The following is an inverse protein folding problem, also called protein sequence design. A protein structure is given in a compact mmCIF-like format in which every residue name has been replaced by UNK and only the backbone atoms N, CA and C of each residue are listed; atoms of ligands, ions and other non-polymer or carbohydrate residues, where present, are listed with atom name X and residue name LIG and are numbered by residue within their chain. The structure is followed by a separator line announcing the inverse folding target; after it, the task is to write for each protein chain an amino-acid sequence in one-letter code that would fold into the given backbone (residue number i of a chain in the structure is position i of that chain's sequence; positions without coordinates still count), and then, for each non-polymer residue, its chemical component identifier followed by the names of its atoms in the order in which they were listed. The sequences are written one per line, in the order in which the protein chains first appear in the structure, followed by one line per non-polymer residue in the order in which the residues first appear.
data_IF_434238653574
#
_entry.id   IF_434238653574
#
_cell.length_a   1.000
_cell.length_b   1.000
_cell.length_c   1.000
_cell.angle_alpha   90.00
_cell.angle_beta   90.00
_cell.angle_gamma   90.00
#
_symmetry.space_group_name_H-M   'P 1'
#
loop_
_entity.id
_entity.type
_entity.pdbx_description
1 polymer ?
#
# COMPACT_ATOMS: atom_id res chain seq x y z
N UNK A 1 6.24 12.44 61.07
CA UNK A 1 6.95 11.06 61.36
C UNK A 1 8.00 11.21 60.39
N UNK A 2 9.54 12.18 60.20
CA UNK A 2 10.94 10.96 60.29
C UNK A 2 11.00 9.95 59.26
N UNK A 3 11.72 10.78 58.53
CA UNK A 3 13.38 10.92 59.12
C UNK A 3 13.96 10.50 57.33
N UNK A 4 13.78 11.64 56.33
CA UNK A 4 15.66 12.07 56.45
C UNK A 4 16.57 11.31 56.67
N UNK A 5 17.48 11.63 55.66
CA UNK A 5 19.23 11.53 55.09
C UNK A 5 19.38 10.28 54.28
N UNK A 6 20.75 10.64 53.28
CA UNK A 6 21.37 11.69 53.33
C UNK A 6 22.64 11.10 52.02
N UNK A 7 23.00 12.65 51.77
CA UNK A 7 24.59 12.39 50.86
C UNK A 7 25.46 11.61 50.91
N UNK A 8 25.90 10.96 50.03
CA UNK A 8 27.33 10.64 49.66
C UNK A 8 27.75 11.12 48.73
N UNK A 9 28.45 12.53 48.43
CA UNK A 9 29.84 12.63 48.02
C UNK A 9 30.84 11.73 47.24
N UNK A 10 31.22 13.40 46.39
CA UNK A 10 32.61 13.73 45.86
C UNK A 10 33.35 12.73 45.12
N UNK A 11 33.41 12.72 43.76
CA UNK A 11 34.73 13.06 43.37
C UNK A 11 34.93 13.09 41.63
N UNK A 12 35.06 13.98 40.64
CA UNK A 12 35.97 15.10 41.03
C UNK A 12 37.45 14.67 40.68
N UNK A 13 38.36 14.35 39.55
CA UNK A 13 39.08 15.01 38.62
C UNK A 13 40.20 13.80 39.11
N UNK A 14 40.99 13.09 38.16
CA UNK A 14 42.51 13.30 37.83
C UNK A 14 42.97 12.72 36.53
N UNK A 15 43.37 13.27 35.35
CA UNK A 15 44.56 13.47 34.98
C UNK A 15 44.59 12.30 33.87
N UNK A 16 44.50 12.27 32.38
CA UNK A 16 45.92 12.73 31.52
C UNK A 16 46.97 11.44 31.61
N UNK A 17 46.72 11.31 30.29
CA UNK A 17 47.86 10.36 29.47
C UNK A 17 48.02 10.48 28.04
N UNK A 18 49.40 11.53 27.63
CA UNK A 18 49.16 11.96 26.35
C UNK A 18 50.01 10.46 25.82
N UNK A 19 49.99 10.76 24.28
CA UNK A 19 50.70 9.49 23.41
C UNK A 19 50.77 8.74 22.57
N UNK A 20 50.32 8.52 21.19
CA UNK A 20 50.76 7.07 20.63
C UNK A 20 50.74 7.23 19.15
N UNK A 21 50.50 7.54 18.80
CA UNK A 21 50.57 7.47 17.38
C UNK A 21 51.07 6.28 16.45
N UNK A 22 49.89 5.49 15.45
CA UNK A 22 50.40 4.42 14.51
C UNK A 22 48.98 4.49 14.01
N UNK A 23 49.05 4.29 12.46
CA UNK A 23 47.79 4.05 11.55
C UNK A 23 48.00 2.21 11.15
N UNK A 24 47.16 1.89 10.50
CA UNK A 24 46.79 0.94 9.81
C UNK A 24 45.53 0.33 10.36
N UNK A 25 44.43 0.01 9.72
CA UNK A 25 43.65 -0.18 8.19
C UNK A 25 43.70 -1.67 8.56
N UNK A 26 42.53 -2.23 8.77
CA UNK A 26 41.67 -3.61 8.88
C UNK A 26 40.41 -3.46 9.26
N UNK A 27 40.14 -3.60 7.89
CA UNK A 27 38.84 -3.71 7.50
C UNK A 27 38.09 -5.27 8.12
N UNK A 28 36.93 -4.76 9.01
CA UNK A 28 35.92 -6.41 9.09
C UNK A 28 34.71 -5.24 9.73
N UNK A 29 34.01 -5.04 8.22
CA UNK A 29 32.61 -4.47 8.39
C UNK A 29 32.12 -6.26 9.03
N UNK A 30 31.78 -6.52 10.15
CA UNK A 30 30.99 -7.28 10.77
C UNK A 30 29.34 -6.04 10.65
N UNK A 31 28.97 -6.62 9.26
CA UNK A 31 27.04 -6.25 8.93
C UNK A 31 26.69 -7.44 10.11
N UNK A 32 26.48 -7.23 11.43
CA UNK A 32 25.26 -7.38 12.30
C UNK A 32 23.88 -6.94 11.25
N UNK A 33 23.22 -7.57 10.95
CA UNK A 33 21.85 -7.73 10.61
C UNK A 33 21.12 -7.13 11.27
N UNK A 34 21.09 -6.17 11.67
CA UNK A 34 20.23 -5.55 12.70
C UNK A 34 18.75 -5.49 11.78
N UNK A 35 18.38 -6.36 11.82
CA UNK A 35 16.79 -6.30 11.36
C UNK A 35 16.05 -6.22 12.51
N UNK A 36 15.39 -4.38 12.10
CA UNK A 36 15.10 -3.23 13.04
C UNK A 36 13.43 -3.98 13.45
N UNK A 37 13.14 -4.02 14.64
CA UNK A 37 11.85 -4.15 15.21
C UNK A 37 10.73 -3.73 14.14
N UNK A 38 10.02 -4.42 14.22
CA UNK A 38 8.20 -3.93 13.26
C UNK A 38 7.93 -3.42 14.28
N UNK A 39 8.07 -2.23 14.31
CA UNK A 39 7.11 -0.95 14.87
C UNK A 39 6.98 0.02 13.13
N UNK A 40 6.01 -0.18 12.98
CA UNK A 40 5.33 0.08 11.98
C UNK A 40 5.74 2.17 12.07
N UNK A 41 7.61 2.56 11.64
CA UNK A 41 7.75 3.73 11.65
C UNK A 41 6.70 4.31 10.50
N UNK A 42 6.35 5.69 11.00
CA UNK A 42 5.57 6.61 9.75
C UNK A 42 6.53 6.93 8.97
N UNK A 43 6.59 6.67 7.57
CA UNK A 43 7.17 6.84 6.42
C UNK A 43 7.77 8.71 6.78
N UNK A 44 9.07 8.83 6.34
CA UNK A 44 9.33 10.35 6.55
C UNK A 44 9.02 11.22 5.35
N UNK A 45 8.83 12.44 5.61
CA UNK A 45 8.67 13.44 4.14
C UNK A 45 9.35 13.48 2.85
N UNK A 46 10.67 12.72 3.28
CA UNK A 46 11.12 12.80 2.28
C UNK A 46 11.50 11.26 1.87
N UNK A 47 10.91 10.24 2.11
CA UNK A 47 10.71 8.72 1.97
C UNK A 47 9.39 8.70 0.95
N UNK A 48 8.33 9.84 1.63
CA UNK A 48 6.90 9.63 0.73
C UNK A 48 7.77 10.39 -0.81
N UNK A 49 8.33 11.77 -0.51
CA UNK A 49 8.50 12.01 -1.90
C UNK A 49 9.69 11.11 -2.97
N UNK A 50 10.92 10.48 -2.28
CA UNK A 50 10.92 8.91 -3.14
C UNK A 50 9.70 8.43 -3.78
N UNK A 51 8.43 7.80 -2.90
CA UNK A 51 8.33 7.14 -3.32
C UNK A 51 7.13 7.25 -4.68
N UNK A 52 7.23 8.60 -4.97
CA UNK A 52 6.24 9.62 -6.07
C UNK A 52 7.46 8.58 -7.57
N UNK A 53 8.52 8.49 -7.43
CA UNK A 53 9.52 8.15 -8.49
C UNK A 53 9.86 6.60 -8.48
N UNK A 54 9.66 6.41 -7.37
CA UNK A 54 10.21 4.64 -7.24
C UNK A 54 9.44 3.69 -5.96
N UNK A 55 7.92 3.31 -6.48
CA UNK A 55 6.88 2.73 -5.89
C UNK A 55 7.37 1.77 -4.66
N UNK A 56 8.22 1.16 -4.80
CA UNK A 56 9.14 0.11 -4.19
C UNK A 56 9.90 0.34 -3.01
N UNK A 57 10.15 2.07 -2.54
CA UNK A 57 10.58 2.55 -1.38
C UNK A 57 9.24 2.22 -0.30
N UNK A 58 7.92 2.30 -0.93
CA UNK A 58 7.22 2.00 0.65
C UNK A 58 6.89 0.67 1.13
N UNK A 59 7.22 -0.53 0.27
CA UNK A 59 6.62 -1.80 0.02
C UNK A 59 6.90 -1.81 2.19
N UNK A 60 8.12 -1.49 2.65
CA UNK A 60 8.81 -1.91 3.74
C UNK A 60 7.51 -1.08 4.94
N UNK A 61 6.12 0.26 4.40
CA UNK A 61 5.53 0.73 5.18
C UNK A 61 3.98 -0.06 4.80
N UNK A 62 4.31 -0.99 3.80
CA UNK A 62 2.60 -1.45 3.29
C UNK A 62 2.45 -2.27 4.28
N UNK A 63 0.53 -2.79 4.62
CA UNK A 63 0.81 -3.64 5.59
C UNK A 63 0.15 -4.54 4.50
N UNK A 64 0.44 -6.19 5.23
CA UNK A 64 0.69 -7.11 4.45
C UNK A 64 -0.69 -7.80 4.03
N UNK A 65 -2.22 -6.89 4.58
CA UNK A 65 -2.86 -7.64 4.04
C UNK A 65 -3.49 -6.81 2.62
N UNK A 66 -2.42 -6.15 2.29
CA UNK A 66 -2.44 -5.01 0.65
C UNK A 66 -2.04 -5.92 -0.24
N UNK A 67 -1.08 -7.26 0.04
CA UNK A 67 -0.43 -8.04 -0.50
C UNK A 67 -0.98 -9.58 -1.15
N UNK A 68 -2.50 -9.87 -0.65
CA UNK A 68 -3.60 -10.45 -0.70
C UNK A 68 -4.51 -9.93 -1.74
N UNK A 69 -3.99 -11.18 -2.77
CA UNK A 69 -4.82 -10.92 -3.98
C UNK A 69 -6.20 -10.22 -4.19
N UNK A 70 -7.40 -11.45 -2.89
CA UNK A 70 -8.73 -10.54 -2.97
C UNK A 70 -9.04 -10.29 -1.45
N UNK A 71 -8.62 -9.41 -0.97
CA UNK A 71 -8.38 -9.22 0.36
C UNK A 71 -9.71 -8.78 0.63
N UNK A 72 -11.21 -8.44 -0.08
CA UNK A 72 -12.52 -8.14 0.51
C UNK A 72 -13.26 -9.08 -0.57
N UNK A 73 -13.05 -10.29 -1.29
CA UNK A 73 -13.95 -11.07 -1.42
C UNK A 73 -15.02 -10.54 -2.97
N UNK A 74 -14.15 -9.62 -3.41
CA UNK A 74 -14.82 -8.53 -4.76
C UNK A 74 -15.28 -9.89 -5.97
N UNK A 75 -14.93 -10.85 -5.95
CA UNK A 75 -14.60 -11.80 -7.07
C UNK A 75 -16.09 -12.48 -7.20
N UNK A 76 -16.96 -12.81 -5.64
CA UNK A 76 -17.95 -13.38 -5.59
C UNK A 76 -19.23 -12.25 -5.37
N UNK A 77 -19.03 -10.47 -5.69
CA UNK A 77 -19.88 -9.98 -5.45
C UNK A 77 -19.78 -9.22 -6.65
N UNK A 78 -19.22 -9.65 -7.95
CA UNK A 78 -19.94 -9.51 -9.15
C UNK A 78 -20.13 -10.75 -10.10
N UNK A 79 -21.16 -11.26 -10.18
CA UNK A 79 -21.99 -12.38 -11.43
C UNK A 79 -21.80 -11.70 -12.46
N UNK A 80 -21.29 -12.40 -13.68
CA UNK A 80 -21.85 -11.83 -14.83
C UNK A 80 -23.46 -12.36 -15.30
N UNK A 81 -23.57 -13.16 -14.77
CA UNK A 81 -25.28 -13.63 -15.24
C UNK A 81 -25.97 -12.22 -14.51
N UNK A 82 -25.70 -11.80 -12.89
CA UNK A 82 -26.52 -10.46 -12.86
C UNK A 82 -26.35 -9.48 -13.51
N UNK A 83 -24.85 -8.87 -14.11
CA UNK A 83 -24.22 -8.36 -15.01
C UNK A 83 -25.35 -8.20 -16.24
N UNK A 84 -25.27 -9.09 -16.88
CA UNK A 84 -26.14 -9.94 -18.03
C UNK A 84 -27.64 -9.45 -17.97
N UNK A 85 -28.35 -9.75 -16.31
CA UNK A 85 -29.96 -9.37 -16.26
C UNK A 85 -30.09 -7.86 -16.17
N UNK A 86 -29.12 -7.50 -15.73
CA UNK A 86 -29.13 -6.47 -15.54
C UNK A 86 -28.83 -4.78 -16.32
N UNK A 87 -29.02 -5.55 -17.40
CA UNK A 87 -28.40 -4.69 -19.26
C UNK A 87 -27.35 -4.13 -19.39
N UNK A 88 -26.22 -4.62 -18.74
CA UNK A 88 -25.15 -3.71 -18.35
C UNK A 88 -24.29 -3.51 -20.28
N UNK A 89 -24.47 -4.62 -20.75
CA UNK A 89 -23.92 -5.32 -22.11
C UNK A 89 -24.43 -4.00 -22.93
N UNK A 90 -25.70 -3.59 -23.19
CA UNK A 90 -25.93 -2.23 -23.85
C UNK A 90 -25.23 -1.30 -24.14
N UNK A 91 -24.70 -1.18 -25.23
CA UNK A 91 -24.06 0.61 -25.17
C UNK A 91 -25.21 1.69 -26.23
N UNK A 92 -24.93 2.46 -26.92
CA UNK A 92 -25.26 3.26 -27.73
C UNK A 92 -25.60 2.87 -29.18
N UNK A 93 -25.78 3.42 -30.04
CA UNK A 93 -26.31 2.64 -31.26
C UNK A 93 -24.81 3.07 -32.05
N UNK A 94 -24.28 2.25 -33.13
CA UNK A 94 -23.18 2.29 -33.92
C UNK A 94 -23.43 3.40 -34.50
N UNK A 95 -22.28 4.00 -34.85
CA UNK A 95 -21.76 5.24 -35.33
C UNK A 95 -21.69 7.01 -34.35
N UNK A 96 -22.38 6.55 -32.70
CA UNK A 96 -21.98 7.24 -32.03
C UNK A 96 -20.73 6.83 -31.13
N UNK A 97 -20.48 5.80 -31.10
CA UNK A 97 -18.96 5.13 -30.21
C UNK A 97 -18.10 6.13 -30.44
N UNK A 98 -17.34 6.43 -29.64
CA UNK A 98 -15.88 6.69 -29.39
C UNK A 98 -14.70 6.39 -29.91
N UNK A 99 -13.82 6.07 -30.68
CA UNK A 99 -13.05 5.08 -31.27
C UNK A 99 -12.29 4.63 -29.66
N UNK A 100 -12.06 5.31 -28.96
CA UNK A 100 -11.28 5.05 -27.42
C UNK A 100 -11.70 4.17 -26.60
N UNK A 101 -13.49 4.04 -27.13
CA UNK A 101 -13.76 2.77 -25.78
C UNK A 101 -14.20 1.51 -27.26
N UNK A 102 -13.70 1.55 -28.44
CA UNK A 102 -13.39 0.21 -29.41
C UNK A 102 -13.02 -1.15 -28.41
N UNK A 103 -12.40 -0.74 -27.37
CA UNK A 103 -11.13 -2.13 -26.86
C UNK A 103 -12.32 -2.66 -25.92
N UNK A 104 -13.41 -2.37 -25.80
CA UNK A 104 -13.88 -2.77 -24.37
C UNK A 104 -15.49 -3.49 -25.54
N UNK A 105 -15.59 -3.31 -26.81
CA UNK A 105 -16.78 -4.01 -27.59
C UNK A 105 -16.76 -5.38 -27.96
N UNK A 106 -17.55 -6.06 -27.87
CA UNK A 106 -17.77 -7.30 -28.15
C UNK A 106 -18.68 -7.04 -29.71
N UNK A 107 -19.23 -5.85 -30.04
CA UNK A 107 -19.79 -6.45 -31.43
C UNK A 107 -21.25 -5.28 -31.63
N UNK A 108 -21.60 -5.67 -32.75
CA UNK A 108 -23.29 -4.72 -32.59
C UNK A 108 -24.27 -6.00 -33.03
N UNK A 109 -25.75 -5.31 -32.93
CA UNK A 109 -26.79 -5.86 -32.79
C UNK A 109 -27.79 -5.13 -33.44
N UNK A 110 -28.36 -4.78 -34.79
CA UNK A 110 -29.68 -4.18 -34.88
C UNK A 110 -29.04 -2.74 -35.19
N UNK A 111 -27.63 -2.25 -35.11
CA UNK A 111 -27.16 -1.18 -34.65
C UNK A 111 -26.97 -0.79 -33.57
N UNK A 112 -27.12 -1.59 -32.29
CA UNK A 112 -26.33 -1.45 -30.95
C UNK A 112 -24.76 -1.85 -30.75
N UNK A 113 -24.49 -1.42 -29.83
CA UNK A 113 -23.23 -1.51 -29.50
C UNK A 113 -23.28 -2.60 -28.15
N UNK A 114 -22.80 -3.62 -28.32
CA UNK A 114 -23.03 -4.52 -27.15
C UNK A 114 -21.31 -4.50 -26.47
N UNK A 115 -21.36 -4.60 -25.06
CA UNK A 115 -19.67 -4.21 -24.08
C UNK A 115 -19.72 -5.78 -24.05
N UNK A 116 -18.21 -6.39 -23.97
CA UNK A 116 -17.88 -7.60 -23.24
C UNK A 116 -18.03 -6.94 -21.91
N UNK A 117 -18.92 -8.09 -21.35
CA UNK A 117 -18.96 -8.27 -19.81
C UNK A 117 -17.25 -8.73 -19.00
N UNK A 118 -17.07 -9.82 -19.38
CA UNK A 118 -15.91 -10.18 -19.20
C UNK A 118 -14.93 -8.96 -18.96
N UNK A 119 -14.43 -7.83 -19.84
CA UNK A 119 -14.10 -6.80 -19.56
C UNK A 119 -14.71 -5.82 -18.69
N UNK A 120 -15.77 -6.05 -18.80
CA UNK A 120 -16.33 -4.52 -17.32
C UNK A 120 -15.72 -5.36 -16.08
N UNK A 121 -16.56 -6.63 -16.14
CA UNK A 121 -16.13 -6.93 -14.85
C UNK A 121 -14.66 -7.27 -14.30
N UNK A 122 -13.62 -7.59 -14.98
CA UNK A 122 -12.33 -7.00 -14.50
C UNK A 122 -11.74 -5.79 -14.27
N UNK A 123 -12.38 -4.80 -14.76
CA UNK A 123 -12.56 -3.34 -14.63
C UNK A 123 -13.26 -2.72 -13.51
N UNK A 124 -14.61 -2.65 -13.23
CA UNK A 124 -15.39 -3.06 -12.14
C UNK A 124 -15.14 -3.49 -10.66
N UNK A 125 -14.24 -4.79 -10.61
CA UNK A 125 -13.40 -5.79 -9.74
C UNK A 125 -12.14 -4.36 -9.16
N UNK A 126 -11.46 -3.87 -10.41
CA UNK A 126 -10.43 -3.29 -9.59
C UNK A 126 -11.07 -1.77 -9.29
N UNK A 127 -11.84 -1.41 -10.14
CA UNK A 127 -12.22 0.32 -9.34
C UNK A 127 -13.22 -0.54 -8.14
N UNK A 128 -13.29 -1.15 -7.59
CA UNK A 128 -13.61 -1.39 -6.57
C UNK A 128 -12.81 -1.57 -5.19
N UNK A 129 -11.90 -2.16 -5.55
CA UNK A 129 -10.81 -2.64 -4.90
C UNK A 129 -9.89 -0.93 -4.75
N UNK A 130 -9.66 -0.51 -5.57
CA UNK A 130 -9.36 1.22 -5.22
C UNK A 130 -10.09 1.95 -4.15
N UNK A 131 -11.52 2.03 -4.33
CA UNK A 131 -12.18 2.37 -3.74
C UNK A 131 -12.57 1.81 -2.32
N UNK A 132 -12.37 0.72 -1.99
CA UNK A 132 -12.25 0.11 -0.83
C UNK A 132 -11.58 0.23 0.09
N UNK A 133 -10.14 0.57 -0.45
CA UNK A 133 -8.95 1.01 0.03
C UNK A 133 -8.57 2.38 0.75
N UNK A 134 -9.80 3.57 0.47
CA UNK A 134 -9.48 5.05 0.81
C UNK A 134 -10.00 4.33 2.42
N UNK A 135 -9.38 5.43 3.09
CA UNK A 135 -9.96 5.00 4.88
C UNK A 135 -11.23 5.49 4.88
N UNK A 136 -12.06 6.64 4.39
CA UNK A 136 -13.57 6.50 4.29
C UNK A 136 -14.14 5.29 3.91
N UNK A 137 -14.31 4.04 3.46
CA UNK A 137 -14.37 3.15 3.01
C UNK A 137 -14.67 1.82 4.73
N UNK A 138 -14.07 2.28 5.37
CA UNK A 138 -13.40 1.16 6.97
C UNK A 138 -15.20 1.41 7.48
N UNK A 139 -15.88 2.37 6.96
CA UNK A 139 -17.28 2.03 7.82
C UNK A 139 -18.55 0.98 6.65
N UNK A 140 -17.89 0.98 5.77
CA UNK A 140 -18.83 0.01 4.89
C UNK A 140 -18.63 -1.87 4.78
N UNK A 141 -17.35 -2.01 5.38
CA UNK A 141 -16.65 -3.34 6.06
C UNK A 141 -17.71 -3.68 7.29
N UNK A 142 -17.78 -2.16 7.96
CA UNK A 142 -18.71 -3.41 9.47
C UNK A 142 -20.26 -2.85 9.16
N UNK A 143 -20.49 -2.69 7.75
CA UNK A 143 -21.93 -3.06 7.17
C UNK A 143 -22.23 -3.88 6.54
N UNK A 144 -21.07 -4.75 5.68
CA UNK A 144 -21.08 -5.95 5.08
C UNK A 144 -21.04 -7.58 5.91
N UNK A 145 -20.32 -7.26 7.36
CA UNK A 145 -20.81 -8.63 8.30
C UNK A 145 -22.32 -8.05 9.09
#
# INVERSE_FOLDING_TARGET
VFRMQSAALRSLIRRVASSGMRAMSGNSAAAGSAAPNLRLEIPSADTLQKGTVQPTVLKPYVDAELEKEDLFGLHSLVNIDEMFEARLHYGHKMGTLHENMKWALYGERLGVCIFDLEITRKHLIRFRAVVTDTPHSSHLKSLLD
#
